data_IF_357692567748
#
_entry.id   IF_357692567748
#
_cell.length_a   1.000
_cell.length_b   1.000
_cell.length_c   1.000
_cell.angle_alpha   90.00
_cell.angle_beta   90.00
_cell.angle_gamma   90.00
#
_symmetry.space_group_name_H-M   'P 1'
#
loop_
_entity.id
_entity.type
_entity.pdbx_description
1 polymer ?
#
# COMPACT_ATOMS: atom_id res chain seq x y z
N UNK A 1 -30.22 41.36 10.04
CA UNK A 1 -31.39 40.64 10.81
C UNK A 1 -31.26 39.12 10.13
N UNK A 2 -31.08 38.09 11.00
CA UNK A 2 -31.63 36.92 10.71
C UNK A 2 -30.93 36.06 9.10
N UNK A 3 -30.20 35.16 9.03
CA UNK A 3 -30.03 33.36 9.76
C UNK A 3 -30.75 32.72 9.59
N UNK A 4 -30.83 32.11 8.50
CA UNK A 4 -31.91 30.57 8.46
C UNK A 4 -30.60 29.17 8.42
N UNK A 5 -30.82 28.37 8.85
CA UNK A 5 -30.05 27.28 9.54
C UNK A 5 -29.66 26.18 8.02
N UNK A 6 -27.90 25.78 8.06
CA UNK A 6 -28.48 24.76 7.35
C UNK A 6 -27.86 23.45 8.50
N UNK A 7 -28.38 22.20 8.33
CA UNK A 7 -28.43 21.20 9.26
C UNK A 7 -27.01 20.61 9.38
N UNK A 8 -26.63 19.82 9.95
CA UNK A 8 -25.45 19.52 9.92
C UNK A 8 -25.56 17.90 9.63
N UNK A 9 -24.81 17.32 8.74
CA UNK A 9 -25.12 15.89 8.57
C UNK A 9 -24.73 14.83 9.01
N UNK A 10 -25.01 14.27 10.71
CA UNK A 10 -24.38 13.39 11.36
C UNK A 10 -24.49 11.90 10.27
N UNK A 11 -23.68 11.56 10.75
CA UNK A 11 -22.54 9.78 10.33
C UNK A 11 -23.27 9.17 11.29
N UNK A 12 -24.23 8.40 11.09
CA UNK A 12 -24.20 7.17 12.24
C UNK A 12 -22.99 6.44 12.17
N UNK A 13 -23.15 5.57 14.24
CA UNK A 13 -22.32 4.77 14.30
C UNK A 13 -22.34 3.38 13.90
N UNK A 14 -21.38 3.09 13.52
CA UNK A 14 -20.94 1.52 13.57
C UNK A 14 -21.96 0.77 14.58
N UNK A 15 -22.95 -0.08 14.82
CA UNK A 15 -23.43 -1.23 14.95
C UNK A 15 -22.49 -2.19 15.11
N UNK A 16 -22.05 -2.42 16.60
CA UNK A 16 -21.86 -3.66 17.14
C UNK A 16 -22.45 -4.80 16.79
N UNK A 17 -22.25 -5.83 15.63
CA UNK A 17 -23.07 -7.05 15.89
C UNK A 17 -22.47 -7.85 15.10
N UNK A 18 -21.96 -8.94 15.71
CA UNK A 18 -21.13 -10.36 15.34
C UNK A 18 -20.09 -10.68 15.84
N UNK A 19 -20.14 -10.56 16.97
CA UNK A 19 -19.07 -11.48 17.60
C UNK A 19 -20.02 -12.83 17.41
N UNK A 20 -19.63 -13.59 16.78
CA UNK A 20 -19.71 -15.22 16.59
C UNK A 20 -19.83 -16.30 16.25
N UNK A 21 -18.78 -17.42 16.04
CA UNK A 21 -18.19 -18.52 15.76
C UNK A 21 -17.20 -18.07 14.38
N UNK A 22 -16.00 -18.43 15.04
CA UNK A 22 -14.27 -18.64 14.50
C UNK A 22 -14.55 -20.03 14.45
N UNK A 23 -14.24 -20.88 13.59
CA UNK A 23 -13.86 -21.68 12.85
C UNK A 23 -12.58 -21.82 12.98
N UNK A 24 -11.65 -22.23 13.80
CA UNK A 24 -10.29 -22.99 13.61
C UNK A 24 -10.26 -23.52 12.00
N UNK A 25 -9.55 -23.66 11.10
CA UNK A 25 -9.36 -24.36 9.92
C UNK A 25 -8.38 -25.46 10.67
N UNK A 26 -8.29 -26.26 11.17
CA UNK A 26 -7.97 -27.73 10.91
C UNK A 26 -6.49 -27.87 9.52
N UNK A 27 -5.60 -27.63 9.36
CA UNK A 27 -4.32 -28.14 8.67
C UNK A 27 -4.37 -29.90 8.37
N UNK A 28 -4.25 -30.11 7.16
CA UNK A 28 -4.35 -31.57 6.76
C UNK A 28 -3.13 -32.62 7.15
N UNK A 29 -2.70 -33.39 7.41
CA UNK A 29 -1.71 -34.03 7.71
C UNK A 29 -0.68 -33.79 6.65
N UNK A 30 0.79 -33.50 6.63
CA UNK A 30 1.90 -33.50 5.58
C UNK A 30 2.40 -35.21 5.65
N UNK A 31 2.18 -35.37 4.09
CA UNK A 31 3.23 -36.31 3.99
C UNK A 31 4.60 -36.34 3.78
N UNK A 32 5.81 -36.52 4.23
CA UNK A 32 6.90 -36.13 3.69
C UNK A 32 7.25 -36.77 2.31
N UNK A 33 7.70 -35.83 1.86
CA UNK A 33 8.77 -35.96 0.56
C UNK A 33 10.49 -35.90 0.99
N UNK A 34 11.12 -35.82 -0.03
CA UNK A 34 12.28 -36.10 0.28
C UNK A 34 13.25 -34.92 0.56
N UNK A 35 14.13 -34.29 0.78
CA UNK A 35 14.84 -33.44 1.84
C UNK A 35 15.40 -32.61 0.77
N UNK A 36 15.38 -31.16 0.60
CA UNK A 36 15.25 -30.17 -0.04
C UNK A 36 16.25 -29.19 1.32
N UNK A 37 17.62 -29.08 1.46
CA UNK A 37 18.46 -28.47 2.16
C UNK A 37 18.28 -26.82 1.87
N UNK A 38 17.64 -26.35 2.63
CA UNK A 38 17.06 -24.74 2.97
C UNK A 38 16.78 -24.56 3.88
N UNK A 39 17.43 -25.00 5.36
CA UNK A 39 17.63 -24.64 6.42
C UNK A 39 18.82 -23.73 6.76
N UNK A 40 18.02 -22.44 6.64
CA UNK A 40 18.97 -21.03 7.55
C UNK A 40 18.22 -21.24 8.65
N UNK A 41 17.88 -21.96 9.79
CA UNK A 41 17.65 -21.78 11.41
C UNK A 41 19.40 -21.92 12.20
N UNK A 42 19.90 -20.53 12.93
CA UNK A 42 20.83 -20.60 13.71
C UNK A 42 20.28 -19.26 14.27
N UNK A 43 19.40 -19.24 15.07
CA UNK A 43 19.17 -19.01 16.16
C UNK A 43 19.96 -18.91 17.28
N UNK A 44 20.94 -18.15 17.37
CA UNK A 44 22.26 -18.22 18.59
C UNK A 44 21.45 -16.85 19.50
N UNK A 45 20.69 -17.52 20.68
CA UNK A 45 20.43 -16.18 21.69
C UNK A 45 21.25 -15.63 22.31
N UNK A 46 21.20 -13.95 22.10
CA UNK A 46 21.89 -13.03 22.94
C UNK A 46 21.20 -12.06 23.09
N UNK A 47 20.61 -11.29 23.99
CA UNK A 47 19.71 -10.03 24.47
C UNK A 47 20.35 -8.85 23.59
N UNK A 48 19.93 -8.63 22.98
CA UNK A 48 20.92 -7.42 22.44
C UNK A 48 19.46 -6.10 21.82
N UNK A 49 19.86 -4.75 22.77
CA UNK A 49 18.67 -3.79 22.84
C UNK A 49 18.23 -3.36 21.67
N UNK A 50 16.30 -3.05 22.49
CA UNK A 50 15.54 -2.93 21.10
C UNK A 50 15.61 -1.72 20.43
N UNK A 51 16.70 -1.03 19.70
CA UNK A 51 17.20 -0.68 18.42
C UNK A 51 17.48 -1.27 17.43
N UNK A 52 16.86 -2.17 17.11
CA UNK A 52 17.16 -3.33 16.17
C UNK A 52 17.40 -2.08 14.42
N UNK A 53 18.42 -1.88 14.05
CA UNK A 53 18.50 -1.36 12.97
C UNK A 53 17.92 -2.61 12.03
N UNK A 54 16.80 -2.20 11.44
CA UNK A 54 16.71 -3.37 9.84
C UNK A 54 17.70 -4.47 9.63
N UNK A 55 17.55 -5.80 9.57
CA UNK A 55 18.47 -6.82 8.92
C UNK A 55 18.82 -6.30 7.74
N UNK A 56 20.23 -6.00 8.15
CA UNK A 56 21.36 -5.94 6.50
C UNK A 56 20.72 -6.76 5.31
N UNK A 57 19.92 -7.84 5.50
CA UNK A 57 19.71 -8.60 4.23
C UNK A 57 18.31 -7.94 3.86
N UNK A 58 17.45 -7.23 4.46
CA UNK A 58 16.10 -6.65 3.67
C UNK A 58 16.37 -5.62 3.02
N UNK A 59 17.66 -4.63 3.17
CA UNK A 59 18.61 -3.57 2.76
C UNK A 59 19.33 -3.84 1.46
N UNK A 60 19.95 -5.01 2.05
CA UNK A 60 21.12 -5.55 0.78
C UNK A 60 20.84 -6.10 -0.20
N UNK A 61 20.46 -5.57 -1.39
CA UNK A 61 20.48 -5.75 -2.68
C UNK A 61 21.53 -6.55 -3.14
N UNK A 62 21.46 -8.19 -3.54
CA UNK A 62 23.13 -8.85 -4.33
C UNK A 62 23.54 -7.99 -5.18
N UNK A 63 24.66 -7.16 -4.91
CA UNK A 63 25.58 -6.71 -5.80
C UNK A 63 26.86 -7.77 -6.23
N UNK A 64 26.83 -7.92 -7.69
CA UNK A 64 27.73 -8.31 -8.54
C UNK A 64 28.09 -7.15 -9.53
N UNK A 65 29.80 -7.51 -9.59
CA UNK A 65 30.23 -6.85 -10.98
C UNK A 65 29.76 -5.51 -11.10
N UNK A 66 29.72 -5.06 -9.95
CA UNK A 66 29.25 -3.00 -9.68
C UNK A 66 27.90 -3.25 -9.91
N UNK A 67 26.96 -4.28 -9.98
CA UNK A 67 25.55 -3.94 -10.67
C UNK A 67 24.29 -4.49 -9.43
N UNK A 68 23.34 -3.94 -9.26
CA UNK A 68 22.50 -4.24 -8.16
C UNK A 68 21.79 -5.42 -8.65
N UNK A 69 21.23 -6.38 -8.05
CA UNK A 69 20.49 -7.51 -8.75
C UNK A 69 19.05 -8.29 -7.70
N UNK A 70 18.06 -8.21 -8.44
CA UNK A 70 17.28 -9.03 -7.75
C UNK A 70 17.10 -10.55 -9.17
N UNK A 71 16.88 -11.45 -7.65
CA UNK A 71 17.75 -12.68 -8.44
C UNK A 71 18.79 -12.91 -9.35
N UNK A 72 18.25 -12.98 -10.86
CA UNK A 72 19.51 -12.62 -11.71
C UNK A 72 19.19 -11.64 -12.54
N UNK A 73 18.92 -10.39 -12.54
CA UNK A 73 18.11 -9.64 -13.07
C UNK A 73 18.65 -8.16 -12.48
N UNK A 74 19.26 -7.46 -13.32
CA UNK A 74 19.62 -6.02 -12.81
C UNK A 74 18.99 -5.06 -12.44
N UNK A 75 18.63 -4.44 -11.64
CA UNK A 75 17.63 -3.43 -10.69
C UNK A 75 18.47 -1.99 -10.23
N UNK A 76 19.26 -1.67 -10.06
CA UNK A 76 20.09 -0.39 -10.38
C UNK A 76 20.04 0.69 -10.77
N UNK A 77 19.50 1.57 -10.93
CA UNK A 77 19.57 3.18 -11.30
C UNK A 77 19.59 3.27 -12.90
N UNK A 78 20.91 2.67 -13.47
CA UNK A 78 21.14 2.22 -14.57
C UNK A 78 20.56 1.47 -15.23
N UNK A 79 20.17 0.17 -14.73
CA UNK A 79 19.36 -0.77 -15.68
C UNK A 79 17.75 0.16 -15.54
N UNK A 80 17.16 0.86 -14.64
CA UNK A 80 16.09 1.50 -14.25
C UNK A 80 15.78 2.55 -15.45
N UNK A 81 17.14 3.77 -15.49
CA UNK A 81 16.81 4.49 -16.88
C UNK A 81 17.19 3.51 -18.34
N UNK A 82 17.64 2.18 -18.37
CA UNK A 82 17.52 1.71 -19.74
C UNK A 82 15.92 1.53 -19.53
N UNK A 83 15.60 1.25 -18.95
CA UNK A 83 14.12 0.57 -18.76
C UNK A 83 12.71 1.82 -19.48
N UNK A 84 13.35 3.27 -18.75
CA UNK A 84 12.67 4.81 -19.19
C UNK A 84 12.70 4.84 -20.80
N UNK A 85 14.13 4.39 -21.08
CA UNK A 85 13.93 4.59 -22.47
C UNK A 85 13.31 3.55 -23.28
N UNK A 86 13.74 2.29 -22.65
CA UNK A 86 12.51 1.30 -23.59
C UNK A 86 11.09 1.96 -23.62
N UNK A 87 10.47 2.28 -22.18
CA UNK A 87 8.89 2.91 -22.30
C UNK A 87 8.99 4.14 -23.33
N UNK A 88 9.76 4.78 -23.59
CA UNK A 88 9.72 5.94 -24.46
C UNK A 88 9.51 5.25 -25.67
N UNK A 89 10.31 4.54 -26.38
CA UNK A 89 10.61 3.68 -27.31
C UNK A 89 9.31 3.40 -27.84
N UNK A 90 8.33 2.57 -26.96
CA UNK A 90 6.93 1.95 -27.36
C UNK A 90 6.14 3.20 -27.47
N UNK A 91 6.49 3.93 -26.66
CA UNK A 91 5.30 4.97 -26.95
C UNK A 91 5.30 5.88 -28.32
N UNK A 92 6.63 5.94 -28.91
CA UNK A 92 7.04 6.40 -30.13
C UNK A 92 6.61 5.47 -30.92
N UNK A 93 6.60 4.17 -30.74
CA UNK A 93 6.30 2.89 -31.69
C UNK A 93 5.30 3.08 -32.00
N UNK A 94 3.92 3.45 -30.63
CA UNK A 94 2.21 3.60 -30.59
C UNK A 94 2.10 5.07 -30.59
N UNK A 95 3.07 6.02 -31.94
CA UNK A 95 2.46 7.39 -32.04
C UNK A 95 1.82 7.93 -30.61
N UNK A 96 2.60 8.01 -29.98
CA UNK A 96 2.21 8.63 -28.03
C UNK A 96 1.39 7.71 -27.43
N UNK A 97 0.51 6.74 -28.28
CA UNK A 97 -0.40 5.84 -26.85
C UNK A 97 0.52 5.27 -26.09
N UNK A 98 -0.34 4.59 -24.86
CA UNK A 98 0.49 3.57 -24.21
C UNK A 98 -0.17 2.14 -24.04
N UNK A 99 -1.12 2.33 -25.33
CA UNK A 99 -1.48 0.78 -25.16
C UNK A 99 -2.62 0.50 -27.12
N UNK A 100 -2.79 -0.63 -27.38
CA UNK A 100 -3.10 -0.74 -28.94
C UNK A 100 -4.89 -1.69 -28.67
N UNK A 101 -5.00 -2.34 -27.16
CA UNK A 101 -6.23 -2.62 -27.20
C UNK A 101 -7.59 -1.70 -27.32
N UNK A 102 -8.69 -1.92 -27.89
CA UNK A 102 -9.66 -1.02 -27.93
C UNK A 102 -10.71 -1.27 -26.60
N UNK A 103 -9.84 -0.49 -25.59
CA UNK A 103 -10.66 -0.25 -24.85
C UNK A 103 -11.16 1.18 -24.17
N UNK A 104 -12.64 1.30 -23.92
CA UNK A 104 -13.04 2.34 -23.49
C UNK A 104 -12.57 3.92 -22.96
N UNK A 105 -12.48 4.59 -22.88
CA UNK A 105 -12.44 6.06 -22.22
C UNK A 105 -12.64 6.14 -21.05
N UNK A 106 -13.56 5.46 -19.91
CA UNK A 106 -14.08 5.53 -18.95
C UNK A 106 -13.44 4.19 -18.15
N UNK A 107 -12.64 3.66 -18.75
CA UNK A 107 -12.26 1.91 -17.47
C UNK A 107 -11.77 1.97 -16.63
N UNK A 108 -11.79 1.20 -15.81
CA UNK A 108 -12.34 1.32 -14.35
C UNK A 108 -10.89 0.27 -13.73
N UNK A 109 -10.89 -0.36 -14.40
CA UNK A 109 -9.82 -1.82 -13.92
C UNK A 109 -8.84 -1.81 -15.14
N UNK A 110 -7.48 -2.22 -14.89
CA UNK A 110 -6.81 -2.93 -15.42
C UNK A 110 -5.82 -3.59 -14.85
N UNK A 111 -5.24 -4.38 -15.82
CA UNK A 111 -4.30 -5.44 -14.77
C UNK A 111 -2.98 -5.43 -15.92
N UNK A 112 -1.61 -4.63 -15.02
CA UNK A 112 -0.84 -4.65 -15.57
C UNK A 112 -0.10 -6.04 -15.00
N UNK A 113 1.00 -6.80 -16.12
CA UNK A 113 1.91 -8.08 -16.07
C UNK A 113 3.00 -7.57 -16.68
N UNK A 114 4.10 -7.70 -15.90
CA UNK A 114 5.54 -7.43 -15.58
C UNK A 114 5.72 -5.69 -15.88
N UNK A 115 5.16 -4.86 -14.81
CA UNK A 115 4.58 -3.49 -14.48
C UNK A 115 6.35 -2.82 -14.52
N UNK A 116 7.61 -3.53 -14.41
CA UNK A 116 8.60 -3.14 -14.14
C UNK A 116 9.32 -2.02 -13.40
N UNK A 117 9.54 -0.96 -13.87
CA UNK A 117 9.55 0.20 -12.68
C UNK A 117 8.34 0.91 -12.06
N UNK A 118 7.20 0.84 -13.51
CA UNK A 118 6.18 1.36 -13.05
C UNK A 118 5.74 2.33 -13.94
N UNK A 119 6.15 3.09 -14.35
CA UNK A 119 5.93 3.99 -15.62
C UNK A 119 4.44 3.47 -16.22
N UNK A 120 4.63 2.62 -16.67
CA UNK A 120 3.41 2.37 -17.70
C UNK A 120 1.84 2.54 -16.90
N UNK A 121 2.18 2.07 -15.66
CA UNK A 121 0.89 2.02 -14.48
C UNK A 121 0.39 3.70 -13.97
N UNK A 122 1.48 4.04 -13.89
CA UNK A 122 1.24 5.76 -13.41
C UNK A 122 0.87 6.71 -14.63
N UNK A 123 1.85 5.67 -15.61
CA UNK A 123 0.85 7.43 -17.18
C UNK A 123 -0.19 6.94 -17.56
N UNK A 124 -0.69 5.14 -17.17
CA UNK A 124 -2.20 4.51 -17.74
C UNK A 124 -3.29 5.42 -16.60
N UNK A 125 -2.63 5.41 -14.75
CA UNK A 125 -3.21 6.10 -14.20
C UNK A 125 -3.95 7.70 -14.41
N UNK A 126 -3.28 8.17 -14.80
CA UNK A 126 -2.54 9.62 -15.80
C UNK A 126 -3.53 10.15 -16.76
N UNK A 127 -3.97 8.86 -18.10
CA UNK A 127 -4.46 8.72 -19.01
C UNK A 127 -5.92 8.72 -18.30
N UNK A 128 -6.36 7.85 -17.62
CA UNK A 128 -7.56 7.65 -17.11
C UNK A 128 -7.38 7.60 -16.04
N UNK A 129 -8.11 8.93 -14.88
CA UNK A 129 -8.23 8.88 -13.90
C UNK A 129 -9.53 7.88 -13.20
N UNK A 130 -10.41 7.40 -14.10
CA UNK A 130 -11.44 6.46 -13.18
C UNK A 130 -10.39 5.05 -12.90
N UNK A 131 -8.98 4.95 -12.77
CA UNK A 131 -8.81 3.90 -12.48
C UNK A 131 -8.16 4.17 -10.89
N UNK A 132 -9.14 2.90 -10.10
CA UNK A 132 -9.39 3.25 -8.71
C UNK A 132 -7.76 2.97 -7.70
N UNK A 133 -7.60 3.77 -6.73
CA UNK A 133 -5.94 3.56 -5.64
C UNK A 133 -6.95 3.58 -4.12
N UNK A 134 -6.37 2.61 -3.45
CA UNK A 134 -6.12 2.14 -2.23
C UNK A 134 -6.83 2.00 -1.08
N UNK A 135 -7.52 1.69 0.18
CA UNK A 135 -7.95 1.76 1.26
C UNK A 135 -6.54 2.51 2.40
N UNK A 136 -6.63 3.69 2.75
CA UNK A 136 -5.35 3.91 3.28
C UNK A 136 -5.35 4.11 4.67
N UNK A 137 -6.42 3.84 5.14
CA UNK A 137 -6.52 3.97 6.89
C UNK A 137 -5.17 3.20 8.06
N UNK A 138 -4.66 4.45 8.50
CA UNK A 138 -3.80 3.41 9.82
C UNK A 138 -4.48 3.36 11.44
N UNK A 139 -5.07 2.20 11.53
CA UNK A 139 -5.91 1.81 12.70
C UNK A 139 -5.10 1.58 13.86
N UNK A 140 -5.09 1.45 15.29
CA UNK A 140 -5.15 0.82 16.52
C UNK A 140 -5.79 -0.07 17.21
N UNK A 141 -5.85 -0.93 17.97
CA UNK A 141 -6.56 -1.65 18.97
C UNK A 141 -6.55 -0.90 20.30
N UNK A 142 -5.33 -0.55 20.60
CA UNK A 142 -5.11 -0.49 21.81
C UNK A 142 -5.27 1.54 21.76
N UNK A 143 -5.88 1.74 21.34
CA UNK A 143 -5.75 3.16 21.44
C UNK A 143 -4.59 4.27 21.16
N UNK A 144 -3.31 3.44 20.92
CA UNK A 144 -1.95 3.96 20.61
C UNK A 144 -2.11 5.12 18.97
N UNK A 145 -3.06 4.83 18.31
CA UNK A 145 -2.91 5.61 17.29
C UNK A 145 -3.53 7.10 17.61
N UNK A 146 -3.75 7.44 18.65
CA UNK A 146 -3.93 8.83 19.26
C UNK A 146 -2.78 9.76 18.95
N UNK A 147 -1.23 8.61 19.61
CA UNK A 147 0.00 9.26 20.01
C UNK A 147 0.44 9.48 18.45
N UNK A 148 -0.30 9.16 17.16
CA UNK A 148 0.67 9.52 16.04
C UNK A 148 -0.11 10.77 15.19
N UNK A 149 -0.65 11.83 16.19
CA UNK A 149 -1.13 12.89 15.57
C UNK A 149 -0.56 13.20 14.23
N UNK A 150 0.37 13.47 14.02
CA UNK A 150 1.22 13.71 12.69
C UNK A 150 0.49 13.41 11.77
N UNK A 151 0.88 11.56 11.95
CA UNK A 151 0.96 10.54 11.02
C UNK A 151 -0.60 10.51 10.50
N UNK A 152 -1.99 10.83 11.47
CA UNK A 152 -3.37 10.65 11.19
C UNK A 152 -3.73 12.05 10.50
N UNK A 153 -2.99 13.33 10.81
CA UNK A 153 -3.36 14.47 10.21
C UNK A 153 -2.61 14.43 8.72
N UNK A 154 -1.53 13.53 8.39
CA UNK A 154 -1.00 13.33 7.33
C UNK A 154 -1.82 12.56 6.17
N UNK A 155 -2.57 11.57 6.74
CA UNK A 155 -3.63 10.85 6.14
C UNK A 155 -4.83 11.21 5.84
N UNK A 156 -4.91 12.59 6.73
CA UNK A 156 -6.25 13.22 6.95
C UNK A 156 -6.23 13.77 5.36
N UNK A 157 -5.32 14.76 5.61
CA UNK A 157 -4.97 15.53 4.42
C UNK A 157 -4.69 14.88 2.75
N UNK A 158 -3.98 13.88 2.94
CA UNK A 158 -3.83 12.91 1.62
C UNK A 158 -5.27 12.86 1.01
N UNK A 159 -6.24 11.95 1.90
CA UNK A 159 -7.88 11.92 1.87
C UNK A 159 -8.34 12.75 1.00
N UNK A 160 -8.35 14.13 1.70
CA UNK A 160 -9.07 15.19 1.13
C UNK A 160 -8.55 15.59 -0.32
N UNK A 161 -6.62 15.85 0.10
CA UNK A 161 -6.19 16.08 -1.18
C UNK A 161 -6.41 14.79 -2.64
N UNK A 162 -7.00 13.86 -2.27
CA UNK A 162 -6.97 12.74 -3.05
C UNK A 162 -8.23 12.93 -3.68
N UNK A 163 -9.49 13.26 -3.12
CA UNK A 163 -10.86 13.51 -3.35
C UNK A 163 -10.72 14.86 -4.61
N UNK A 164 -9.73 15.98 -3.94
CA UNK A 164 -9.83 17.12 -4.74
C UNK A 164 -9.39 16.98 -6.11
N UNK A 165 -7.72 16.01 -5.89
CA UNK A 165 -7.64 16.08 -7.32
C UNK A 165 -8.30 14.82 -8.22
N UNK A 166 -9.29 14.41 -7.91
CA UNK A 166 -10.44 13.53 -8.31
C UNK A 166 -9.82 11.78 -8.47
N UNK A 167 -8.96 11.35 -7.52
CA UNK A 167 -8.27 10.32 -7.17
C UNK A 167 -8.76 9.73 -6.15
N UNK A 168 -9.78 9.47 -5.58
CA UNK A 168 -10.25 9.26 -4.23
C UNK A 168 -9.62 7.74 -3.73
N UNK A 169 -9.09 8.13 -2.76
CA UNK A 169 -8.15 6.89 -1.97
C UNK A 169 -9.09 5.66 -1.16
N UNK A 170 -10.01 6.11 -0.73
CA UNK A 170 -11.08 5.42 0.24
C UNK A 170 -11.77 4.02 -0.73
N UNK A 171 -11.73 3.33 -1.70
CA UNK A 171 -12.63 3.09 -2.31
C UNK A 171 -12.64 1.42 -2.17
N UNK A 172 -11.68 1.05 -1.65
CA UNK A 172 -11.41 -0.40 -1.66
C UNK A 172 -12.41 -1.15 -0.81
N UNK A 173 -13.28 -0.60 -0.22
CA UNK A 173 -14.43 -1.14 0.89
C UNK A 173 -15.59 -1.50 -0.64
N UNK A 174 -15.60 -0.64 -1.38
CA UNK A 174 -16.85 -0.92 -2.05
C UNK A 174 -16.55 -1.95 -3.96
N UNK A 175 -15.31 -2.50 -3.37
CA UNK A 175 -14.58 -3.24 -4.59
C UNK A 175 -15.18 -4.53 -5.06
N UNK A 176 -16.29 -5.49 -3.73
CA UNK A 176 -16.72 -6.57 -4.08
C UNK A 176 -17.69 -5.82 -4.44
N UNK A 177 -18.67 -4.76 -4.24
CA UNK A 177 -20.00 -4.50 -4.64
C UNK A 177 -20.05 -3.95 -5.87
N UNK A 178 -18.61 -3.58 -6.63
CA UNK A 178 -18.36 -2.97 -7.85
C UNK A 178 -17.63 -4.42 -9.24
N UNK A 179 -16.83 -5.07 -8.35
CA UNK A 179 -17.35 -6.41 -8.93
C UNK A 179 -18.47 -6.72 -9.23
N UNK A 180 -19.08 -7.61 -8.49
CA UNK A 180 -20.37 -8.07 -8.68
C UNK A 180 -21.20 -7.12 -10.08
N UNK A 181 -21.58 -5.84 -9.54
CA UNK A 181 -22.00 -5.00 -10.51
C UNK A 181 -21.59 -4.93 -11.66
N UNK A 182 -20.50 -5.65 -11.94
CA UNK A 182 -19.59 -5.26 -13.85
C UNK A 182 -19.56 -6.20 -14.26
N UNK A 183 -20.74 -7.57 -13.47
CA UNK A 183 -21.13 -8.70 -13.79
C UNK A 183 -19.59 -10.06 -13.31
N UNK A 184 -18.85 -9.92 -12.65
CA UNK A 184 -18.23 -10.86 -12.32
C UNK A 184 -19.28 -11.68 -11.34
N UNK A 185 -19.03 -12.92 -11.32
CA UNK A 185 -19.18 -14.12 -10.75
C UNK A 185 -18.53 -14.98 -9.47
N UNK A 186 -18.89 -15.31 -8.63
CA UNK A 186 -18.60 -16.12 -7.44
C UNK A 186 -17.30 -14.99 -6.55
N UNK A 187 -18.07 -13.70 -6.44
CA UNK A 187 -16.94 -12.37 -6.00
C UNK A 187 -17.09 -13.32 -4.46
N UNK A 188 -16.17 -12.73 -3.86
CA UNK A 188 -15.17 -12.92 -2.89
C UNK A 188 -14.68 -11.83 -1.85
N UNK A 189 -14.60 -11.57 -1.11
CA UNK A 189 -13.53 -10.53 0.06
C UNK A 189 -12.98 -11.23 0.99
N UNK A 190 -11.81 -11.37 1.59
CA UNK A 190 -11.67 -11.32 2.53
C UNK A 190 -10.86 -9.86 2.93
N UNK A 191 -10.94 -9.93 4.49
CA UNK A 191 -10.38 -8.33 5.09
C UNK A 191 -9.04 -9.09 5.97
N UNK A 192 -8.20 -9.22 5.55
CA UNK A 192 -6.56 -9.17 6.47
C UNK A 192 -7.14 -7.56 7.52
N UNK A 193 -7.10 -7.86 8.54
CA UNK A 193 -7.93 -6.57 9.43
C UNK A 193 -6.26 -5.94 10.03
N UNK A 194 -4.92 -6.97 10.15
CA UNK A 194 -4.01 -6.60 10.53
C UNK A 194 -2.85 -6.49 10.28
N UNK A 195 -2.29 -5.53 9.00
CA UNK A 195 -1.38 -5.65 8.54
C UNK A 195 -1.03 -4.72 9.45
N UNK A 196 0.57 -4.87 10.09
CA UNK A 196 0.95 -3.54 11.13
C UNK A 196 2.36 -2.92 10.23
N UNK A 197 2.14 -1.91 11.14
CA UNK A 197 3.56 -1.11 10.45
C UNK A 197 4.27 -0.66 11.46
N UNK A 198 5.46 -1.35 11.66
CA UNK A 198 6.64 -1.45 12.31
C UNK A 198 6.78 -2.85 13.18
N UNK A 199 7.71 -3.30 13.81
CA UNK A 199 8.19 -4.56 14.73
C UNK A 199 7.18 -4.64 15.91
N UNK A 200 6.51 -3.97 16.37
CA UNK A 200 5.54 -4.20 17.86
C UNK A 200 4.61 -5.48 17.75
N UNK A 201 4.60 -6.65 17.03
CA UNK A 201 3.93 -7.39 17.36
C UNK A 201 4.86 -8.75 17.63
N UNK A 202 3.64 -9.26 18.79
CA UNK A 202 4.75 -10.25 19.06
C UNK A 202 5.02 -11.83 17.76
N UNK A 203 4.19 -11.85 17.20
CA UNK A 203 4.14 -12.67 16.49
C UNK A 203 5.31 -12.42 15.51
N UNK A 204 6.44 -13.62 15.16
CA UNK A 204 7.49 -13.43 14.54
C UNK A 204 6.82 -12.78 12.78
N UNK A 205 6.06 -13.78 12.06
CA UNK A 205 5.98 -13.06 10.87
C UNK A 205 5.15 -12.12 10.58
N UNK A 206 4.56 -11.64 11.65
CA UNK A 206 3.70 -10.05 11.58
C UNK A 206 4.92 -9.17 12.20
N UNK A 207 5.74 -9.43 12.68
CA UNK A 207 6.61 -8.51 13.60
C UNK A 207 7.80 -8.24 12.25
N UNK A 208 8.10 -9.55 11.36
CA UNK A 208 8.95 -9.22 10.10
C UNK A 208 8.21 -8.72 8.74
N UNK A 209 7.11 -8.91 8.98
CA UNK A 209 5.87 -8.18 7.61
C UNK A 209 6.07 -6.46 8.08
N UNK A 210 6.25 -6.05 9.70
CA UNK A 210 5.64 -5.02 10.06
C UNK A 210 6.76 -4.22 9.47
N UNK A 211 8.12 -4.53 9.35
CA UNK A 211 9.47 -4.33 9.60
C UNK A 211 9.48 -3.66 7.53
N UNK A 212 9.01 -4.67 7.05
CA UNK A 212 8.96 -4.22 5.41
C UNK A 212 7.37 -3.11 5.18
N UNK A 213 6.62 -2.91 6.05
CA UNK A 213 5.42 -2.11 5.63
C UNK A 213 5.71 -0.66 6.46
N UNK A 214 6.20 -0.83 7.42
CA UNK A 214 7.04 0.65 7.67
C UNK A 214 7.96 1.15 6.78
N UNK A 215 8.70 0.26 6.10
CA UNK A 215 9.58 1.07 4.98
C UNK A 215 8.78 1.43 4.01
N UNK A 216 7.74 0.38 3.31
CA UNK A 216 7.13 1.08 2.33
C UNK A 216 6.22 1.87 2.49
N UNK A 217 5.64 2.56 3.51
CA UNK A 217 4.73 3.60 4.61
C UNK A 217 5.11 4.87 4.62
N UNK A 218 7.04 5.00 4.80
CA UNK A 218 7.73 5.64 4.90
C UNK A 218 7.88 6.60 3.48
N UNK A 219 8.24 5.80 2.55
CA UNK A 219 8.48 6.07 1.15
C UNK A 219 6.88 6.39 0.53
N UNK A 220 6.00 6.14 1.00
CA UNK A 220 4.40 6.18 0.84
C UNK A 220 4.63 7.98 1.32
N UNK A 221 4.24 8.26 2.41
CA UNK A 221 4.71 9.31 2.76
C UNK A 221 5.48 10.54 1.59
N UNK A 222 6.73 10.01 1.66
CA UNK A 222 7.93 10.71 0.58
C UNK A 222 7.06 11.04 -1.01
N UNK A 223 7.08 10.29 -1.53
CA UNK A 223 6.13 9.68 -2.59
C UNK A 223 4.98 10.88 -3.11
N UNK A 224 3.70 10.55 -2.14
CA UNK A 224 2.43 11.41 -1.82
C UNK A 224 2.14 12.93 -2.15
N UNK A 225 3.39 13.38 -0.83
CA UNK A 225 3.38 14.43 0.32
C UNK A 225 3.68 15.50 -0.89
N UNK A 226 4.86 15.87 -2.04
CA UNK A 226 4.76 16.63 -3.12
C UNK A 226 3.72 16.92 -3.54
N UNK A 227 3.15 16.23 -4.91
CA UNK A 227 1.79 16.14 -5.30
C UNK A 227 1.23 16.77 -4.67
N UNK A 228 0.25 16.02 -3.77
CA UNK A 228 -1.01 16.41 -3.17
C UNK A 228 -1.08 17.87 -2.25
N UNK A 229 0.11 17.59 -1.44
CA UNK A 229 0.04 19.07 -0.30
C UNK A 229 0.85 19.79 -1.01
N UNK A 230 1.54 20.21 -1.61
CA UNK A 230 1.99 21.72 -2.23
C UNK A 230 1.14 21.47 -3.37
N UNK A 231 0.59 21.01 -4.69
CA UNK A 231 0.01 21.02 -6.02
C UNK A 231 -1.47 21.62 -5.37
N UNK A 232 -1.91 20.53 -4.40
CA UNK A 232 -3.38 20.61 -4.35
C UNK A 232 -4.02 21.17 -3.45
N UNK A 233 -3.16 21.28 -2.08
CA UNK A 233 -3.18 21.65 -1.01
C UNK A 233 -2.72 23.12 -0.83
N UNK A 234 -1.83 23.68 -1.50
CA UNK A 234 -0.96 24.25 -1.54
C UNK A 234 -0.40 25.19 -0.43
N UNK A 235 0.67 23.61 0.37
CA UNK A 235 0.95 23.99 1.28
C UNK A 235 2.98 24.61 0.77
N UNK A 236 3.64 25.11 1.74
CA UNK A 236 5.08 25.60 1.86
C UNK A 236 5.75 24.80 1.66
N UNK A 237 6.78 24.85 0.99
CA UNK A 237 8.05 23.78 0.85
C UNK A 237 8.52 23.27 2.41
N UNK A 238 8.90 24.25 3.13
CA UNK A 238 9.81 24.65 4.25
C UNK A 238 8.94 23.71 5.51
N UNK A 239 6.83 23.86 5.27
CA UNK A 239 6.37 23.63 6.34
C UNK A 239 6.13 22.04 5.70
N UNK A 240 6.64 21.70 4.99
CA UNK A 240 6.19 20.34 4.10
C UNK A 240 7.12 19.37 4.92
N UNK A 241 8.51 19.73 4.63
CA UNK A 241 9.51 18.61 5.11
C UNK A 241 9.63 18.72 6.37
N UNK A 242 9.53 19.65 7.40
CA UNK A 242 9.32 19.65 8.34
C UNK A 242 8.35 18.82 9.49
N UNK A 243 7.30 18.59 8.34
CA UNK A 243 5.69 17.94 8.62
C UNK A 243 6.24 16.30 7.81
N UNK A 244 6.63 16.24 7.23
CA UNK A 244 6.95 14.93 6.33
C UNK A 244 8.49 14.47 7.59
N UNK A 245 9.11 14.67 8.16
CA UNK A 245 9.85 14.43 9.14
C UNK A 245 8.98 14.02 10.73
N UNK A 246 8.33 14.62 11.21
CA UNK A 246 7.12 14.41 12.38
C UNK A 246 6.39 13.14 11.99
N UNK A 247 5.31 12.84 10.75
CA UNK A 247 4.88 11.62 9.90
C UNK A 247 5.89 10.69 10.56
N UNK A 248 7.27 10.30 10.16
CA UNK A 248 8.45 9.98 9.65
C UNK A 248 8.66 9.12 11.15
N UNK A 249 9.10 10.57 11.67
CA UNK A 249 9.08 10.19 13.77
C UNK A 249 8.08 9.27 14.07
N UNK A 250 7.07 9.24 14.22
CA UNK A 250 5.91 9.14 14.77
C UNK A 250 6.06 7.59 14.22
N UNK A 251 5.28 7.22 12.76
CA UNK A 251 5.92 6.03 12.13
C UNK A 251 6.55 4.66 12.45
N UNK A 252 7.92 5.40 13.14
CA UNK A 252 8.99 4.65 13.97
C UNK A 252 8.97 4.54 15.70
N UNK A 253 7.89 5.29 16.08
CA UNK A 253 7.69 5.17 17.27
C UNK A 253 7.32 3.92 17.95
N UNK A 254 8.02 2.74 17.99
CA UNK A 254 7.60 1.34 18.44
C UNK A 254 6.24 1.07 19.56
N UNK A 255 6.44 2.21 20.23
CA UNK A 255 5.19 2.43 21.19
C UNK A 255 4.03 2.81 20.79
N UNK A 256 3.53 3.25 19.26
CA UNK A 256 2.72 3.40 18.20
C UNK A 256 2.20 2.25 17.28
N UNK A 257 1.21 1.42 18.03
CA UNK A 257 1.02 -0.05 17.32
C UNK A 257 -0.10 0.36 16.40
N UNK A 258 0.20 0.83 15.01
CA UNK A 258 -0.64 1.59 13.70
C UNK A 258 -0.91 0.04 12.68
N UNK A 259 -1.89 -0.38 12.48
CA UNK A 259 -1.79 -0.84 11.08
C UNK A 259 -2.90 -0.59 10.02
N UNK A 260 -2.68 -1.67 8.70
CA UNK A 260 -3.69 -0.95 7.77
C UNK A 260 -4.40 -2.16 7.83
N UNK A 261 -5.90 -2.78 7.53
CA UNK A 261 -6.57 -3.34 6.76
C UNK A 261 -6.38 -3.55 5.55
N UNK A 262 -6.17 -4.73 4.80
CA UNK A 262 -6.07 -5.26 3.47
C UNK A 262 -7.19 -5.87 3.20
N UNK A 263 -7.89 -5.40 2.02
CA UNK A 263 -8.67 -5.84 1.36
C UNK A 263 -8.25 -7.08 0.09
N UNK A 264 -8.56 -8.25 0.33
CA UNK A 264 -8.10 -8.98 -1.16
C UNK A 264 -9.78 -9.54 -1.52
N UNK A 265 -10.25 -8.88 -2.81
CA UNK A 265 -11.47 -9.18 -3.35
C UNK A 265 -11.08 -9.89 -4.66
N UNK A 266 -11.57 -10.99 -4.99
CA UNK A 266 -11.39 -12.15 -6.22
C UNK A 266 -13.01 -12.23 -6.44
N UNK A 267 -12.98 -12.56 -7.92
CA UNK A 267 -14.15 -13.26 -8.71
C UNK A 267 -14.09 -13.80 -9.90
N UNK A 268 -14.45 -14.33 -10.92
CA UNK A 268 -14.22 -14.69 -12.16
C UNK A 268 -14.98 -13.85 -13.02
N UNK A 269 -14.61 -13.95 -14.15
CA UNK A 269 -15.13 -13.77 -15.49
C UNK A 269 -16.30 -14.79 -15.83
N UNK A 270 -17.34 -14.17 -15.80
CA UNK A 270 -18.58 -15.41 -16.91
C UNK A 270 -18.13 -15.60 -17.79
N UNK A 271 -18.24 -16.66 -18.16
CA UNK A 271 -17.72 -17.44 -19.47
C UNK A 271 -18.31 -16.90 -20.75
#
# INVERSE_FOLDING_TARGET
MSAQERQESVTPPLQDTLVGDLLEADDPPHEEGPPDDDSVYAVSENSASYQTSLASSIINYKYENGRRYYAFRPNDETEQDRMDLVHHVYRLLLNGKLYRAPIPDNVQRVLDLGTGIGIWAMDFADEYPSAEAVYPRWLSDDGTAENAENAQGWLKVLIEGSIKFGKPLEVAVDWKEKMEQAGFVDVREEVRKKMPIGAWPKDLKLKEIGKYQLIQQIEAVESYTPRIFSTVMNWGEEELQVYVAKVKKELRDPSIHLYVPIYFVWGKKPA
#
